data_IF_557155248854
#
_entry.id   IF_557155248854
#
_cell.length_a   1.000
_cell.length_b   1.000
_cell.length_c   1.000
_cell.angle_alpha   90.00
_cell.angle_beta   90.00
_cell.angle_gamma   90.00
#
_symmetry.space_group_name_H-M   'P 1'
#
loop_
_entity.id
_entity.type
_entity.pdbx_description
1 polymer ?
#
# COMPACT_ATOMS: atom_id res chain seq x y z
N UNK A 1 2.15 -12.26 -34.49
CA UNK A 1 0.92 -11.46 -34.17
C UNK A 1 1.51 -10.86 -33.25
N UNK A 2 1.84 -9.49 -33.77
CA UNK A 2 2.24 -8.04 -33.13
C UNK A 2 1.23 -7.61 -32.83
N UNK A 3 1.91 -7.68 -31.02
CA UNK A 3 0.91 -6.56 -29.82
C UNK A 3 1.78 -5.41 -29.91
N UNK A 4 1.25 -4.25 -29.98
CA UNK A 4 1.61 -2.76 -29.52
C UNK A 4 2.05 -2.40 -29.18
N UNK A 5 2.78 -1.57 -28.44
CA UNK A 5 3.41 -1.43 -27.35
C UNK A 5 2.20 0.11 -26.59
N UNK A 6 1.97 -0.38 -25.42
CA UNK A 6 0.85 0.82 -24.81
C UNK A 6 1.09 1.88 -24.67
N UNK A 7 1.52 2.74 -24.20
CA UNK A 7 2.15 3.66 -23.56
C UNK A 7 1.27 4.55 -22.52
N UNK A 8 1.19 5.30 -21.50
CA UNK A 8 0.36 5.80 -20.29
C UNK A 8 -0.32 4.58 -19.30
N UNK A 9 0.51 3.44 -19.29
CA UNK A 9 0.15 2.12 -18.18
C UNK A 9 1.44 2.39 -17.22
N UNK A 10 0.73 3.14 -15.67
CA UNK A 10 2.23 3.00 -14.72
C UNK A 10 1.70 2.01 -13.91
N UNK A 11 2.54 0.93 -13.06
CA UNK A 11 2.97 -0.37 -12.61
C UNK A 11 2.67 -0.03 -11.40
N UNK A 12 1.32 0.27 -10.53
CA UNK A 12 1.24 0.79 -8.68
C UNK A 12 1.22 -0.74 -8.47
N UNK A 13 2.04 -0.88 -7.13
CA UNK A 13 2.32 -1.67 -6.47
C UNK A 13 1.62 -1.74 -5.54
N UNK A 14 1.58 -2.35 -4.82
CA UNK A 14 0.35 -2.94 -3.54
C UNK A 14 1.02 -3.15 -2.15
N UNK A 15 0.89 -3.00 -1.09
CA UNK A 15 1.25 -3.16 0.01
C UNK A 15 0.99 -4.69 0.46
N UNK A 16 1.72 -5.49 0.52
CA UNK A 16 1.19 -7.17 1.01
C UNK A 16 0.15 -7.13 2.31
N UNK A 17 0.48 -6.05 3.25
CA UNK A 17 -0.17 -5.97 4.86
C UNK A 17 -1.64 -5.50 4.65
N UNK A 18 -1.62 -4.58 4.04
CA UNK A 18 -3.55 -3.29 3.74
C UNK A 18 -3.88 -3.68 2.25
N UNK A 19 -2.83 -3.92 1.32
CA UNK A 19 -3.80 -4.20 -0.14
C UNK A 19 -3.82 -2.24 -0.49
N UNK A 20 -3.51 -1.15 0.40
CA UNK A 20 -3.26 -0.04 -0.23
C UNK A 20 -1.85 0.14 -0.98
N UNK A 21 -2.13 0.91 -1.64
CA UNK A 21 -0.74 1.36 -2.62
C UNK A 21 0.34 1.81 -1.85
N UNK A 22 1.75 1.18 -2.51
CA UNK A 22 3.10 1.15 -1.44
C UNK A 22 3.91 2.64 -2.17
N UNK A 23 4.12 3.20 -1.25
CA UNK A 23 5.04 4.46 -0.70
C UNK A 23 6.09 4.24 -0.27
N UNK A 24 6.60 3.30 0.41
CA UNK A 24 7.88 3.37 0.78
C UNK A 24 8.52 1.61 0.76
N UNK A 25 9.32 1.97 1.16
CA UNK A 25 10.28 0.49 1.21
C UNK A 25 10.82 -0.71 2.48
N UNK A 26 10.19 -1.28 2.72
CA UNK A 26 10.59 -2.21 4.40
C UNK A 26 12.21 -2.27 4.15
N UNK A 27 12.77 -2.71 5.43
CA UNK A 27 14.47 -3.51 5.49
C UNK A 27 14.85 -4.56 4.71
N UNK A 28 13.53 -5.24 3.78
CA UNK A 28 13.67 -6.26 3.14
C UNK A 28 13.30 -6.20 1.57
N UNK A 29 13.75 -4.64 1.74
CA UNK A 29 13.77 -3.66 0.21
C UNK A 29 11.75 -4.16 -0.54
N UNK A 30 11.04 -5.06 0.40
CA UNK A 30 9.72 -4.83 0.11
C UNK A 30 8.81 -3.58 0.03
N UNK A 31 7.53 -3.39 -1.10
CA UNK A 31 7.07 -2.34 -1.27
C UNK A 31 5.79 -2.23 -0.19
N UNK A 32 6.13 -1.02 0.88
CA UNK A 32 4.64 -1.46 1.48
C UNK A 32 4.34 -0.02 2.16
N UNK A 33 3.40 0.21 2.40
CA UNK A 33 3.11 1.56 2.48
C UNK A 33 3.48 1.84 4.10
N UNK A 34 3.80 3.48 4.51
CA UNK A 34 4.52 4.18 5.43
C UNK A 34 4.01 3.63 6.80
N UNK A 35 2.74 3.13 6.85
CA UNK A 35 2.67 2.74 8.09
C UNK A 35 2.98 0.83 8.70
N UNK A 36 3.48 0.45 7.52
CA UNK A 36 3.82 -0.77 7.39
C UNK A 36 5.43 -1.32 6.99
N UNK A 37 6.31 0.41 7.48
CA UNK A 37 7.45 0.48 6.90
C UNK A 37 8.66 -0.69 7.85
N UNK A 38 8.04 -0.90 8.93
CA UNK A 38 8.74 -1.99 10.19
C UNK A 38 8.38 -3.02 10.12
N UNK A 39 7.55 -3.34 9.40
CA UNK A 39 6.87 -4.90 9.24
C UNK A 39 7.46 -6.10 8.77
N UNK A 40 8.06 -6.61 8.85
CA UNK A 40 8.63 -7.72 8.46
C UNK A 40 7.98 -8.81 7.58
N UNK A 41 7.87 -9.37 6.87
CA UNK A 41 7.36 -10.85 6.27
C UNK A 41 8.37 -11.82 6.60
N UNK A 42 8.37 -12.55 7.86
CA UNK A 42 8.75 -13.75 8.49
C UNK A 42 8.00 -15.02 8.34
N UNK A 43 8.67 -16.20 8.23
CA UNK A 43 7.66 -17.52 8.22
C UNK A 43 7.32 -17.78 6.89
N UNK A 44 7.68 -17.09 5.68
CA UNK A 44 7.26 -17.46 4.06
C UNK A 44 7.77 -18.88 3.81
N UNK A 45 6.30 -19.75 3.36
CA UNK A 45 6.61 -21.57 3.34
C UNK A 45 6.30 -21.16 1.49
N UNK A 46 7.00 -21.75 0.52
CA UNK A 46 6.85 -22.23 -0.37
C UNK A 46 5.82 -23.41 -0.40
N UNK A 47 5.23 -23.75 -2.02
CA UNK A 47 4.22 -24.46 -2.31
C UNK A 47 4.87 -26.19 -1.85
N UNK A 48 5.99 -26.54 -1.69
CA UNK A 48 6.41 -27.65 -1.16
C UNK A 48 6.54 -27.93 0.29
N UNK A 49 6.43 -26.47 1.24
CA UNK A 49 6.51 -26.41 2.38
C UNK A 49 7.83 -26.27 2.95
N UNK A 50 8.61 -25.87 1.66
CA UNK A 50 9.97 -25.46 2.46
C UNK A 50 9.77 -24.06 2.90
N UNK A 51 10.49 -23.44 4.13
CA UNK A 51 11.05 -22.18 4.00
C UNK A 51 11.78 -21.50 2.76
N UNK A 52 11.46 -20.17 2.56
CA UNK A 52 11.91 -19.69 1.44
C UNK A 52 12.92 -18.38 2.45
N UNK A 53 14.00 -18.25 1.25
CA UNK A 53 14.67 -17.48 1.60
C UNK A 53 14.34 -15.64 0.93
N UNK A 54 14.67 -14.62 1.39
CA UNK A 54 14.29 -13.51 0.20
C UNK A 54 15.50 -12.78 0.31
N UNK A 55 15.65 -12.82 -0.96
CA UNK A 55 16.78 -12.13 -1.93
C UNK A 55 16.14 -11.11 -2.61
N UNK A 56 17.32 -10.19 -3.31
CA UNK A 56 17.03 -9.15 -3.83
C UNK A 56 17.60 -8.99 -5.41
N UNK A 57 16.88 -8.22 -6.11
CA UNK A 57 17.44 -7.94 -7.95
C UNK A 57 16.75 -6.82 -8.32
N UNK A 58 17.87 -6.69 -10.00
CA UNK A 58 16.88 -6.10 -10.30
C UNK A 58 15.91 -5.46 -10.45
N UNK A 59 14.76 -6.20 -10.23
CA UNK A 59 13.56 -6.40 -10.48
C UNK A 59 12.52 -6.24 -9.18
N UNK A 60 13.17 -6.04 -8.11
CA UNK A 60 13.06 -6.08 -6.89
C UNK A 60 13.17 -7.34 -6.17
N UNK A 61 12.14 -7.57 -5.19
CA UNK A 61 12.51 -8.70 -4.01
C UNK A 61 11.76 -9.71 -4.97
N UNK A 62 12.45 -11.05 -4.10
CA UNK A 62 12.34 -12.32 -4.68
C UNK A 62 12.63 -13.47 -3.29
N UNK A 63 11.81 -14.40 -3.88
CA UNK A 63 11.79 -15.21 -2.90
C UNK A 63 12.46 -16.96 -3.46
N UNK A 64 13.42 -17.65 -3.35
CA UNK A 64 14.45 -18.55 -3.16
C UNK A 64 13.88 -19.87 -2.25
N UNK A 65 13.45 -20.78 -3.12
CA UNK A 65 13.30 -22.63 -2.50
C UNK A 65 14.13 -22.85 -2.54
N UNK A 66 14.79 -24.02 -1.95
CA UNK A 66 16.08 -25.07 -2.70
C UNK A 66 15.80 -25.68 -2.63
N UNK A 67 14.30 -26.37 -2.78
CA UNK A 67 13.62 -27.30 -3.70
C UNK A 67 12.89 -26.95 -4.88
N UNK A 68 12.37 -26.00 -5.31
CA UNK A 68 11.53 -25.08 -5.98
C UNK A 68 12.07 -24.50 -7.27
N UNK A 69 12.97 -23.67 -6.60
CA UNK A 69 14.16 -22.44 -6.98
C UNK A 69 13.31 -20.87 -6.58
N UNK A 70 13.41 -20.11 -8.00
CA UNK A 70 12.89 -18.70 -7.31
C UNK A 70 11.86 -18.46 -7.79
N UNK A 71 10.20 -17.74 -6.83
CA UNK A 71 9.29 -17.48 -7.27
C UNK A 71 9.47 -15.78 -6.66
N UNK A 72 8.09 -15.72 -7.77
CA UNK A 72 7.98 -14.38 -7.54
C UNK A 72 6.99 -13.54 -5.83
N UNK A 73 7.14 -12.47 -5.57
CA UNK A 73 6.69 -11.69 -4.33
C UNK A 73 5.08 -12.23 -5.03
N UNK A 74 4.21 -12.02 -5.64
CA UNK A 74 3.00 -12.00 -5.70
C UNK A 74 2.69 -13.87 -5.95
N UNK A 75 3.20 -14.38 -5.73
CA UNK A 75 3.02 -15.98 -6.09
C UNK A 75 2.82 -16.37 -4.62
N UNK A 76 4.38 -15.41 -3.65
CA UNK A 76 4.54 -16.28 -2.45
C UNK A 76 3.32 -15.43 -1.23
N UNK A 77 2.47 -14.09 -1.91
CA UNK A 77 2.00 -13.80 -1.05
C UNK A 77 0.75 -14.36 -0.85
N UNK A 78 0.43 -14.44 -1.82
CA UNK A 78 -1.37 -15.84 -2.64
C UNK A 78 -0.90 -16.98 -1.68
N UNK A 79 0.03 -17.80 -1.49
CA UNK A 79 0.23 -18.75 -0.24
C UNK A 79 0.41 -18.57 0.95
N UNK A 80 1.06 -17.74 1.45
CA UNK A 80 1.00 -17.52 2.57
C UNK A 80 0.36 -16.36 2.96
N UNK A 81 -1.34 -16.52 3.40
CA UNK A 81 -2.37 -15.45 3.66
C UNK A 81 -2.24 -15.03 4.83
N UNK A 82 -1.03 -13.24 3.59
CA UNK A 82 -0.57 -12.40 4.59
C UNK A 82 -2.15 -12.11 5.29
N UNK A 83 -2.53 -12.41 6.74
CA UNK A 83 -3.52 -11.67 7.09
C UNK A 83 -3.37 -10.21 7.35
N UNK A 84 -4.16 -9.49 6.49
CA UNK A 84 -4.27 -8.21 7.35
C UNK A 84 -4.31 -8.00 8.72
N UNK A 85 -3.39 -7.65 9.77
CA UNK A 85 -3.77 -7.46 11.15
C UNK A 85 -4.41 -5.86 11.06
N UNK A 86 -5.98 -6.14 11.17
CA UNK A 86 -6.98 -5.21 11.35
C UNK A 86 -6.30 -4.47 12.88
N UNK A 87 -5.67 -3.21 13.12
CA UNK A 87 -5.49 -2.70 14.05
C UNK A 87 -6.56 -2.18 14.07
N UNK A 88 -7.31 -2.49 14.92
CA UNK A 88 -8.65 -1.66 15.20
C UNK A 88 -8.59 -0.54 15.99
N UNK A 89 -8.23 0.77 15.48
CA UNK A 89 -7.77 1.84 16.18
C UNK A 89 -9.64 2.50 16.08
N UNK A 90 -10.05 2.24 17.77
CA UNK A 90 -10.97 2.71 18.45
C UNK A 90 -10.66 4.34 17.38
N UNK A 91 -12.21 4.63 16.48
CA UNK A 91 -12.18 5.57 15.88
C UNK A 91 -12.93 6.61 16.91
N UNK A 92 -12.59 7.26 17.84
CA UNK A 92 -12.69 8.04 19.04
C UNK A 92 -13.72 8.87 18.00
N UNK A 93 -14.93 9.52 17.56
CA UNK A 93 -15.80 9.83 17.07
C UNK A 93 -15.49 11.22 17.33
N UNK A 94 -14.53 11.98 17.18
CA UNK A 94 -14.37 13.72 16.78
C UNK A 94 -15.49 14.06 15.95
N UNK A 95 -16.76 14.48 16.65
CA UNK A 95 -17.53 14.87 15.59
C UNK A 95 -17.15 16.31 15.66
N UNK A 96 -16.63 16.50 14.90
CA UNK A 96 -15.95 17.45 14.15
C UNK A 96 -17.48 18.58 13.82
N UNK A 97 -18.36 19.71 14.11
CA UNK A 97 -19.12 20.42 13.55
C UNK A 97 -18.36 20.69 12.03
N UNK A 98 -18.87 20.21 11.13
CA UNK A 98 -18.48 21.17 9.79
C UNK A 98 -19.34 22.38 9.77
N UNK A 99 -19.09 23.58 10.13
CA UNK A 99 -19.88 24.78 10.08
C UNK A 99 -20.04 24.78 8.76
N UNK A 100 -21.32 24.81 8.13
CA UNK A 100 -21.01 25.02 6.86
C UNK A 100 -21.05 26.35 6.76
N UNK A 101 -20.12 26.76 5.69
CA UNK A 101 -19.47 28.14 5.40
C UNK A 101 -20.75 28.74 4.77
N UNK A 102 -21.49 30.05 5.63
CA UNK A 102 -22.72 30.41 5.09
C UNK A 102 -22.20 31.22 3.58
N UNK A 103 -22.89 31.22 2.57
CA UNK A 103 -22.20 32.29 2.04
C UNK A 103 -22.83 34.08 2.20
N UNK A 104 -22.01 34.62 2.15
CA UNK A 104 -22.17 35.86 2.59
C UNK A 104 -22.25 36.84 0.92
N UNK A 105 -23.74 37.39 1.18
CA UNK A 105 -23.57 38.23 -0.39
C UNK A 105 -23.64 39.69 0.12
N UNK A 106 -22.71 40.00 -0.25
CA UNK A 106 -22.60 41.72 0.20
C UNK A 106 -22.77 42.60 -0.68
N UNK A 107 -23.95 43.32 -0.06
CA UNK A 107 -24.32 44.46 -1.07
C UNK A 107 -24.21 45.57 -1.18
N UNK A 108 -23.96 46.61 -1.89
CA UNK A 108 -23.74 48.33 -1.75
C UNK A 108 -23.99 48.86 -1.04
N UNK A 109 -25.20 48.84 -0.17
CA UNK A 109 -25.70 49.23 0.98
C UNK A 109 -25.40 48.64 2.24
N UNK A 110 -24.73 47.67 2.13
CA UNK A 110 -23.67 47.02 3.91
C UNK A 110 -22.99 47.85 4.18
N UNK A 111 -23.25 48.58 5.58
CA UNK A 111 -22.32 49.21 6.40
C UNK A 111 -20.70 49.09 6.55
N UNK A 112 -20.81 47.17 6.53
CA UNK A 112 -19.37 46.90 6.35
C UNK A 112 -18.63 46.66 5.26
N UNK A 113 -19.33 47.19 4.02
CA UNK A 113 -18.35 47.91 2.95
C UNK A 113 -17.39 48.59 2.81
N UNK A 114 -17.75 49.27 3.93
CA UNK A 114 -16.77 50.92 3.69
C UNK A 114 -15.38 50.98 5.03
N UNK A 115 -15.77 49.62 5.57
CA UNK A 115 -14.78 49.64 6.76
C UNK A 115 -12.96 48.57 5.76
#
# INVERSE_FOLDING_TARGET
MYIPKKYGQSKVDKCPFCQKQATAMNSQKVPVCQLHKEEMLDNLRCACGSPLETLHGKFGTFFSCMKCGNMNLKKVLEFNAVTPKMQNKNFSQRNEKIESKKETTVRSDDPRYFD
#
